data_IF_221973283177
#
_entry.id   IF_221973283177
#
_cell.length_a   1.000
_cell.length_b   1.000
_cell.length_c   1.000
_cell.angle_alpha   90.00
_cell.angle_beta   90.00
_cell.angle_gamma   90.00
#
_symmetry.space_group_name_H-M   'P 1'
#
loop_
_entity.id
_entity.type
_entity.pdbx_description
1 polymer ?
#
# COMPACT_ATOMS: atom_id res chain seq x y z
N UNK A 1 2.86 6.14 10.07
CA UNK A 1 1.64 6.16 9.78
C UNK A 1 1.38 6.96 8.44
N UNK A 2 0.87 6.30 7.01
CA UNK A 2 1.09 6.53 5.68
C UNK A 2 -0.63 6.47 5.28
N UNK A 3 -1.06 7.49 4.74
CA UNK A 3 -2.40 7.34 4.16
C UNK A 3 -1.74 7.83 2.65
N UNK A 4 -2.94 7.19 1.86
CA UNK A 4 -2.88 6.80 0.46
C UNK A 4 -4.58 7.18 0.23
N UNK A 5 -4.75 7.62 -1.14
CA UNK A 5 -6.00 8.17 -1.34
C UNK A 5 -6.31 7.18 -2.34
N UNK A 6 -7.40 6.84 -2.69
CA UNK A 6 -7.84 5.90 -3.65
C UNK A 6 -9.50 6.38 -4.31
N UNK A 7 -9.29 5.99 -5.70
CA UNK A 7 -10.88 6.50 -6.17
C UNK A 7 -10.98 5.25 -7.10
N UNK A 8 -12.73 4.70 -6.89
CA UNK A 8 -13.17 4.16 -7.70
C UNK A 8 -13.96 4.53 -8.77
N UNK A 9 -13.46 4.54 -10.16
CA UNK A 9 -14.01 5.69 -11.03
C UNK A 9 -16.05 4.92 -11.09
N UNK A 10 -16.02 3.65 -11.03
CA UNK A 10 -17.11 2.58 -11.51
C UNK A 10 -18.38 3.31 -10.26
N UNK A 11 -17.98 3.10 -9.13
CA UNK A 11 -18.90 3.54 -8.12
C UNK A 11 -18.71 5.09 -7.36
N UNK A 12 -18.15 6.34 -8.14
CA UNK A 12 -18.23 6.91 -7.80
C UNK A 12 -17.64 7.37 -5.88
N UNK A 13 -16.70 6.49 -5.76
CA UNK A 13 -16.38 6.67 -4.01
C UNK A 13 -14.83 6.99 -4.05
N UNK A 14 -14.47 7.56 -3.14
CA UNK A 14 -13.29 7.98 -2.48
C UNK A 14 -12.75 7.18 -1.12
N UNK A 15 -11.80 6.13 -1.47
CA UNK A 15 -11.05 5.60 -0.28
C UNK A 15 -10.02 5.87 0.71
N UNK A 16 -9.77 6.12 1.90
CA UNK A 16 -8.45 6.26 2.30
C UNK A 16 -7.69 5.08 2.63
N UNK A 17 -6.83 4.81 2.36
CA UNK A 17 -5.64 3.44 2.67
C UNK A 17 -4.34 3.70 3.44
N UNK A 18 -4.74 3.71 5.13
CA UNK A 18 -4.32 3.58 6.27
C UNK A 18 -3.07 2.78 6.88
N UNK A 19 -1.63 3.13 6.29
CA UNK A 19 -0.77 1.94 6.86
C UNK A 19 -0.31 2.14 7.95
N UNK A 20 -0.11 1.48 9.31
CA UNK A 20 0.86 1.86 10.44
C UNK A 20 2.04 0.87 9.98
N UNK A 21 3.38 1.50 10.35
CA UNK A 21 4.46 1.26 10.54
C UNK A 21 4.75 1.01 12.29
N UNK A 22 5.45 -0.63 11.97
CA UNK A 22 5.94 -1.14 12.94
C UNK A 22 7.27 -0.57 13.58
N UNK A 23 8.13 -1.07 14.28
CA UNK A 23 9.02 -0.57 14.73
C UNK A 23 10.29 -1.41 13.87
N UNK A 24 10.68 -0.45 13.73
CA UNK A 24 11.87 -1.55 12.59
C UNK A 24 12.66 -2.79 12.81
N UNK A 25 13.03 -3.81 12.42
CA UNK A 25 13.32 -5.24 12.76
C UNK A 25 14.73 -5.32 11.88
N UNK A 26 16.23 -5.15 12.89
CA UNK A 26 17.40 -5.37 12.00
C UNK A 26 17.85 -4.71 10.99
N UNK A 27 17.23 -3.55 10.97
CA UNK A 27 17.37 -2.69 9.57
C UNK A 27 16.60 -1.70 9.66
N UNK A 28 16.67 -0.54 8.80
CA UNK A 28 15.79 0.82 8.38
C UNK A 28 14.17 1.49 8.16
N UNK A 29 14.06 0.08 8.00
CA UNK A 29 12.51 0.30 7.33
C UNK A 29 11.61 -0.77 8.68
N UNK A 30 10.30 -0.14 8.89
CA UNK A 30 9.38 -0.96 9.75
C UNK A 30 8.49 -2.17 8.37
N UNK A 31 7.84 -2.67 9.34
CA UNK A 31 7.02 -4.11 8.55
C UNK A 31 5.52 -2.94 8.80
N UNK A 32 4.81 -3.29 7.44
CA UNK A 32 3.78 -3.17 7.54
C UNK A 32 2.79 -3.90 8.52
N UNK A 33 1.96 -3.34 10.07
CA UNK A 33 1.47 -3.88 11.05
C UNK A 33 -0.26 -4.19 10.91
N UNK A 34 -0.41 -3.05 10.38
CA UNK A 34 -2.09 -2.66 10.43
C UNK A 34 -2.22 -1.68 9.09
N UNK A 35 -3.45 -2.29 8.35
CA UNK A 35 -4.06 -1.39 7.45
C UNK A 35 -5.31 -1.21 7.69
N UNK A 36 -5.77 0.01 7.44
CA UNK A 36 -7.21 0.50 7.48
C UNK A 36 -7.82 0.95 6.22
N UNK A 37 -9.04 0.75 6.47
CA UNK A 37 -9.89 1.47 5.40
C UNK A 37 -10.73 2.40 5.40
N UNK A 38 -11.07 3.44 5.09
CA UNK A 38 -12.12 4.22 5.34
C UNK A 38 -12.90 4.70 4.01
N UNK A 39 -14.44 4.72 3.45
CA UNK A 39 -15.05 4.87 2.35
C UNK A 39 -15.46 6.73 2.89
N UNK A 40 -14.79 7.25 2.32
CA UNK A 40 -14.97 8.80 2.72
C UNK A 40 -16.75 9.43 1.96
N UNK A 41 -17.64 9.94 3.08
CA UNK A 41 -18.72 9.99 2.64
C UNK A 41 -19.93 8.87 2.84
N UNK A 42 -19.36 8.30 3.21
CA UNK A 42 -20.26 6.46 3.36
C UNK A 42 -19.94 5.87 4.93
N UNK A 43 -18.98 5.92 4.97
CA UNK A 43 -18.45 4.92 6.49
C UNK A 43 -18.12 6.46 6.94
N UNK A 44 -18.49 5.90 8.65
CA UNK A 44 -17.86 7.28 9.82
C UNK A 44 -17.34 6.17 10.76
N UNK A 45 -16.29 5.12 10.17
CA UNK A 45 -15.21 4.64 11.12
C UNK A 45 -14.47 4.14 10.20
N UNK A 46 -13.09 3.91 10.24
CA UNK A 46 -11.99 2.91 9.85
C UNK A 46 -12.16 1.26 10.42
N UNK A 47 -12.36 0.85 9.19
CA UNK A 47 -11.82 -0.59 9.13
C UNK A 47 -10.82 -1.31 9.00
N UNK A 48 -10.35 -2.82 9.46
CA UNK A 48 -9.18 -2.77 9.46
C UNK A 48 -9.30 -3.88 8.62
N UNK A 49 -8.12 -4.21 7.73
CA UNK A 49 -7.83 -5.32 6.39
C UNK A 49 -7.27 -6.06 7.02
N UNK A 50 -7.72 -7.17 6.86
CA UNK A 50 -7.75 -8.07 7.56
C UNK A 50 -6.12 -9.36 6.60
N UNK A 51 -6.60 -9.19 5.32
CA UNK A 51 -5.86 -9.71 4.12
C UNK A 51 -4.90 -9.15 3.49
N UNK A 52 -3.40 -8.83 3.60
CA UNK A 52 -2.57 -8.08 3.12
C UNK A 52 -1.33 -8.41 2.81
N UNK A 53 -0.54 -8.75 1.54
CA UNK A 53 0.94 -9.62 1.50
C UNK A 53 1.83 -8.24 2.80
N UNK A 54 2.77 -9.27 3.56
CA UNK A 54 3.71 -8.90 4.37
C UNK A 54 4.69 -7.62 3.41
N UNK A 55 4.76 -6.61 3.63
CA UNK A 55 5.92 -5.92 3.22
C UNK A 55 6.13 -4.48 4.31
N UNK A 56 7.07 -4.20 4.33
CA UNK A 56 7.87 -3.15 4.07
C UNK A 56 7.38 -1.79 3.91
N UNK A 57 7.64 -0.42 4.52
CA UNK A 57 7.02 0.45 4.41
C UNK A 57 7.75 1.26 3.82
N UNK A 58 8.25 2.02 2.67
CA UNK A 58 9.79 3.00 2.35
C UNK A 58 9.56 4.48 2.79
N UNK A 59 9.87 4.54 3.99
CA UNK A 59 9.49 6.09 4.99
C UNK A 59 9.83 7.09 4.55
N UNK A 60 10.18 7.21 2.79
CA UNK A 60 11.04 8.37 2.45
C UNK A 60 9.85 8.19 1.22
N UNK A 61 8.96 9.42 1.40
CA UNK A 61 8.17 10.13 0.10
C UNK A 61 7.83 8.90 -0.80
N UNK A 62 7.08 7.95 0.08
CA UNK A 62 6.51 6.59 -1.32
C UNK A 62 5.72 7.45 -2.41
N UNK A 63 6.19 7.73 -3.37
CA UNK A 63 5.00 8.11 -4.09
C UNK A 63 4.56 6.85 -4.22
N UNK A 64 2.68 7.51 -4.38
CA UNK A 64 1.37 6.74 -4.46
C UNK A 64 0.66 7.18 -5.75
N UNK A 65 0.37 6.49 -6.69
CA UNK A 65 -0.37 6.67 -7.39
C UNK A 65 -1.95 6.09 -7.74
N UNK A 66 -3.00 6.83 -7.99
CA UNK A 66 -4.19 6.32 -8.06
C UNK A 66 -4.63 6.04 -9.64
N UNK A 67 -4.64 5.11 -10.22
CA UNK A 67 -4.65 5.22 -11.94
C UNK A 67 -6.38 3.74 -12.18
N UNK A 68 -7.12 4.15 -12.68
CA UNK A 68 -8.55 3.64 -13.19
C UNK A 68 -8.87 2.85 -11.95
N UNK A 69 -9.08 3.25 -10.69
CA UNK A 69 -9.56 2.65 -9.65
C UNK A 69 -8.42 1.88 -8.99
N UNK A 70 -7.40 1.67 -9.39
CA UNK A 70 -6.29 1.11 -8.42
C UNK A 70 -5.15 1.91 -8.22
N UNK A 71 -4.83 1.68 -6.98
CA UNK A 71 -3.77 2.51 -6.05
C UNK A 71 -2.76 1.61 -6.33
N UNK A 72 -1.74 2.59 -6.47
CA UNK A 72 -0.40 2.13 -6.71
C UNK A 72 0.91 2.72 -5.70
N UNK A 73 1.75 1.69 -4.76
CA UNK A 73 2.54 2.33 -3.43
C UNK A 73 3.52 1.55 -4.05
N UNK A 74 4.94 2.49 -3.44
CA UNK A 74 5.98 1.55 -3.14
C UNK A 74 5.79 0.97 -2.17
N UNK A 75 6.62 -0.72 -2.56
CA UNK A 75 6.55 -1.92 -1.39
C UNK A 75 8.32 -1.84 -1.29
N UNK A 76 8.70 -2.58 -0.02
CA UNK A 76 10.09 -2.82 0.24
C UNK A 76 10.13 -4.09 0.91
N UNK A 77 10.52 -5.68 0.29
CA UNK A 77 10.53 -7.11 0.08
C UNK A 77 11.32 -7.55 1.23
N UNK A 78 12.23 -6.41 2.06
CA UNK A 78 13.44 -6.89 2.79
C UNK A 78 13.72 -6.02 3.94
N UNK A 79 14.33 -5.98 5.01
CA UNK A 79 14.49 -4.87 5.77
C UNK A 79 15.87 -4.14 5.57
N UNK A 80 15.94 -4.03 4.42
CA UNK A 80 17.71 -3.59 4.24
C UNK A 80 17.05 -2.11 2.92
N UNK A 81 15.94 -2.70 2.22
CA UNK A 81 15.44 -1.73 1.00
C UNK A 81 15.80 -2.40 0.09
N UNK A 82 16.63 -3.17 -0.01
CA UNK A 82 17.17 -3.78 -1.55
C UNK A 82 16.54 -4.07 -2.24
N UNK A 83 15.35 -5.36 -2.26
CA UNK A 83 14.49 -5.85 -3.12
C UNK A 83 12.86 -4.88 -3.01
N UNK A 84 12.79 -4.31 -3.87
CA UNK A 84 12.04 -3.01 -3.80
C UNK A 84 10.58 -3.74 -5.33
N UNK A 85 9.43 -3.37 -4.91
CA UNK A 85 8.75 -4.06 -5.48
C UNK A 85 7.35 -2.51 -5.47
N UNK A 86 6.12 -2.84 -6.13
CA UNK A 86 4.82 -1.58 -6.29
C UNK A 86 3.94 -3.16 -5.88
N UNK A 87 2.91 -2.49 -4.98
CA UNK A 87 1.60 -2.62 -4.34
C UNK A 87 0.67 -2.36 -5.16
N UNK A 88 -0.11 -2.84 -5.40
CA UNK A 88 -1.25 -2.50 -6.06
C UNK A 88 -2.58 -2.67 -5.28
N UNK A 89 -3.93 -2.07 -4.90
CA UNK A 89 -5.01 -1.98 -4.17
C UNK A 89 -5.80 -1.41 -5.19
N UNK A 90 -7.03 -2.39 -5.40
CA UNK A 90 -7.70 -2.50 -5.67
C UNK A 90 -8.89 -1.60 -5.20
N UNK A 91 -9.68 -0.21 -5.53
CA UNK A 91 -9.90 0.34 -4.94
C UNK A 91 -11.79 0.17 -4.33
N UNK A 92 -12.16 -0.73 -5.01
CA UNK A 92 -13.47 -1.52 -5.28
C UNK A 92 -13.50 -2.35 -3.97
N UNK A 93 -13.24 -3.44 -4.55
CA UNK A 93 -12.83 -5.17 -4.34
C UNK A 93 -11.83 -5.06 -2.59
N UNK A 94 -10.86 -3.90 -2.83
CA UNK A 94 -10.08 -3.98 -1.55
C UNK A 94 -9.42 -4.90 -1.35
N UNK A 95 -8.52 -5.62 -2.89
CA UNK A 95 -7.49 -6.20 -2.63
C UNK A 95 -6.44 -5.81 -3.01
N UNK A 96 -5.22 -6.67 -2.55
CA UNK A 96 -3.75 -6.08 -2.87
C UNK A 96 -3.24 -7.44 -3.63
N UNK A 97 -2.27 -6.85 -4.30
CA UNK A 97 -1.40 -7.04 -5.40
C UNK A 97 -0.20 -7.07 -5.23
N UNK A 98 1.30 -7.62 -5.34
CA UNK A 98 2.11 -7.46 -5.28
C UNK A 98 3.12 -7.58 -7.06
N UNK A 99 3.61 -6.10 -7.10
CA UNK A 99 3.87 -6.21 -8.59
C UNK A 99 5.21 -6.38 -8.29
N UNK A 100 5.86 -7.08 -8.64
CA UNK A 100 7.39 -7.51 -8.67
C UNK A 100 8.03 -6.38 -9.85
N UNK A 101 9.30 -5.98 -9.96
CA UNK A 101 10.10 -4.76 -10.83
C UNK A 101 10.37 -6.12 -11.82
N UNK A 102 10.24 -5.98 -13.17
CA UNK A 102 10.15 -6.64 -14.55
C UNK A 102 12.23 -6.72 -14.16
N UNK A 103 12.66 -7.83 -14.61
CA UNK A 103 13.84 -8.49 -14.40
C UNK A 103 14.43 -7.67 -15.98
N UNK A 104 15.74 -7.03 -15.45
CA UNK A 104 16.75 -6.58 -16.36
C UNK A 104 17.54 -7.21 -16.92
N UNK A 105 17.55 -7.87 -18.55
CA UNK A 105 18.53 -8.44 -18.64
C UNK A 105 20.17 -7.70 -18.08
N UNK A 106 20.80 -8.81 -17.88
CA UNK A 106 22.07 -8.56 -17.55
C UNK A 106 23.16 -7.53 -18.50
N UNK A 107 23.46 -6.54 -18.48
CA UNK A 107 24.56 -5.61 -19.35
C UNK A 107 25.78 -6.10 -19.88
#
# INVERSE_FOLDING_TARGET
MYHFLGYDPIDGVYKVLCMIEGNPIGGKFGLAQELRVLTLGKENSWRLVEDFPQHFLDSLDAPDICINGVLYYKALLDTQGKNKAFMSFDVRSEKFDLIKRPELPER
#
